data_IF_666431231022
#
_entry.id   IF_666431231022
#
_cell.length_a   1.000
_cell.length_b   1.000
_cell.length_c   1.000
_cell.angle_alpha   90.00
_cell.angle_beta   90.00
_cell.angle_gamma   90.00
#
_symmetry.space_group_name_H-M   'P 1'
#
loop_
_entity.id
_entity.type
_entity.pdbx_description
1 polymer ?
#
# COMPACT_ATOMS: atom_id res chain seq x y z
N UNK A 1 8.39 -3.72 12.91
CA UNK A 1 6.98 -2.93 13.32
C UNK A 1 6.49 -3.66 14.52
N UNK A 2 6.31 -3.19 15.80
CA UNK A 2 5.19 -3.91 16.83
C UNK A 2 3.81 -3.97 15.90
N UNK A 3 3.50 -5.33 16.17
CA UNK A 3 1.99 -5.42 15.44
C UNK A 3 1.26 -4.85 17.01
N UNK A 4 0.14 -3.14 16.57
CA UNK A 4 -0.72 -2.82 17.25
C UNK A 4 -1.59 -3.89 16.48
N UNK A 5 -2.57 -4.41 17.36
CA UNK A 5 -3.62 -5.32 17.02
C UNK A 5 -4.65 -4.50 16.63
N UNK A 6 -4.84 -2.94 17.38
CA UNK A 6 -5.77 -2.08 16.88
C UNK A 6 -6.05 -1.42 15.65
N UNK A 7 -4.79 -1.59 14.72
CA UNK A 7 -4.68 -0.58 13.60
C UNK A 7 -4.17 -1.42 12.48
N UNK A 8 -3.64 -2.78 13.07
CA UNK A 8 -3.11 -3.69 12.03
C UNK A 8 -3.94 -4.68 11.26
N UNK A 9 -4.80 -4.30 10.30
CA UNK A 9 -5.72 -4.95 9.05
C UNK A 9 -5.28 -5.66 8.15
N UNK A 10 -5.58 -7.11 7.74
CA UNK A 10 -5.08 -7.73 6.70
C UNK A 10 -6.38 -7.45 5.59
N UNK A 11 -6.16 -7.38 4.36
CA UNK A 11 -7.18 -6.98 3.41
C UNK A 11 -6.22 -7.50 2.56
N UNK A 12 -7.25 -8.73 1.65
CA UNK A 12 -6.84 -8.94 0.62
C UNK A 12 -7.42 -8.40 -1.11
N UNK A 13 -6.99 -8.17 -2.25
CA UNK A 13 -7.37 -7.36 -3.08
C UNK A 13 -7.00 -8.21 -4.45
N UNK A 14 -7.99 -8.65 -5.27
CA UNK A 14 -7.70 -8.92 -6.52
C UNK A 14 -7.22 -7.68 -7.50
N UNK A 15 -5.88 -7.31 -7.82
CA UNK A 15 -5.32 -6.73 -8.75
C UNK A 15 -5.01 -7.29 -10.76
N UNK A 16 -5.37 -6.59 -11.69
CA UNK A 16 -5.59 -6.70 -12.52
C UNK A 16 -3.42 -7.27 -12.81
N UNK A 17 -3.03 -8.43 -13.28
CA UNK A 17 -1.19 -8.20 -13.38
C UNK A 17 -0.40 -7.68 -13.55
N UNK A 18 -0.99 -6.29 -14.60
CA UNK A 18 -0.18 -5.28 -15.26
C UNK A 18 0.01 -4.17 -14.27
N UNK A 19 -1.19 -4.09 -13.18
CA UNK A 19 -1.21 -2.65 -12.05
C UNK A 19 -0.06 -2.99 -11.12
N UNK A 20 0.06 -4.31 -11.15
CA UNK A 20 0.62 -5.37 -9.30
C UNK A 20 2.05 -5.03 -10.01
N UNK A 21 2.30 -5.28 -11.52
CA UNK A 21 4.06 -4.88 -11.92
C UNK A 21 4.31 -3.52 -11.56
N UNK A 22 3.58 -2.55 -12.55
CA UNK A 22 3.62 -1.05 -11.94
C UNK A 22 3.62 -1.05 -10.14
N UNK A 23 3.34 -1.31 -9.56
CA UNK A 23 2.96 -1.32 -8.49
C UNK A 23 4.16 -1.77 -7.60
N UNK A 24 4.88 -2.73 -8.41
CA UNK A 24 6.17 -2.86 -7.42
C UNK A 24 7.35 -2.01 -7.85
N UNK A 25 7.42 -1.73 -9.37
CA UNK A 25 8.44 -0.72 -9.63
C UNK A 25 8.09 0.15 -8.76
N UNK A 26 6.86 0.86 -8.54
CA UNK A 26 6.82 1.73 -8.23
C UNK A 26 7.54 1.49 -6.09
N UNK A 27 7.02 0.62 -5.77
CA UNK A 27 7.41 0.34 -4.47
C UNK A 27 9.54 0.32 -3.89
N UNK A 28 9.64 -0.30 -5.49
CA UNK A 28 11.54 -0.42 -5.54
C UNK A 28 11.56 0.46 -5.66
N UNK A 29 11.29 2.05 -6.34
CA UNK A 29 11.90 2.66 -6.78
C UNK A 29 11.54 3.99 -5.48
N UNK A 30 10.78 3.61 -4.36
CA UNK A 30 10.53 4.04 -3.01
C UNK A 30 10.94 3.39 -1.78
N UNK A 31 11.76 2.39 -2.22
CA UNK A 31 12.61 1.83 -1.34
C UNK A 31 11.28 1.42 0.15
N UNK A 32 10.01 1.42 -0.19
CA UNK A 32 8.85 0.52 0.13
C UNK A 32 8.50 -1.25 -0.18
N UNK A 33 8.29 -1.75 0.99
CA UNK A 33 7.15 -3.07 0.54
C UNK A 33 5.78 -2.61 -0.17
N UNK A 34 5.65 -3.43 -0.67
CA UNK A 34 4.25 -3.61 -1.58
C UNK A 34 3.07 -2.81 -0.85
N UNK A 35 2.77 -3.61 0.52
CA UNK A 35 2.05 -3.46 1.34
C UNK A 35 1.97 -1.81 2.15
N UNK A 36 3.17 -1.60 2.31
CA UNK A 36 3.37 -0.14 2.62
C UNK A 36 3.40 0.92 1.64
N UNK A 37 3.59 0.75 0.33
CA UNK A 37 3.19 1.74 -0.27
C UNK A 37 1.88 1.82 -0.86
N UNK A 38 0.59 0.42 -0.80
CA UNK A 38 -0.60 0.70 -0.83
C UNK A 38 -1.22 1.48 -0.01
N UNK A 39 -0.40 1.00 1.51
CA UNK A 39 -1.18 1.85 2.62
C UNK A 39 -0.89 3.26 2.45
N UNK A 40 0.80 3.69 1.84
CA UNK A 40 0.51 4.91 1.88
C UNK A 40 -0.41 6.14 0.64
N UNK A 41 -0.24 5.23 -0.50
CA UNK A 41 -1.25 5.86 -1.48
C UNK A 41 -2.78 5.88 -1.12
N UNK A 42 -3.50 5.01 0.19
CA UNK A 42 -4.55 5.11 0.73
C UNK A 42 -4.20 6.49 1.80
N UNK A 43 -3.43 6.49 2.37
CA UNK A 43 -3.22 7.47 3.50
C UNK A 43 -3.39 8.92 2.40
N UNK A 44 -2.53 8.58 1.73
CA UNK A 44 -2.46 10.02 0.51
C UNK A 44 -3.95 10.48 -0.07
N UNK A 45 -4.51 9.79 -0.41
CA UNK A 45 -5.94 9.97 -0.67
C UNK A 45 -6.75 10.25 0.16
N UNK A 46 -6.87 9.81 1.26
CA UNK A 46 -7.71 10.09 2.49
C UNK A 46 -7.49 11.57 2.31
N UNK A 47 -6.35 11.94 2.23
CA UNK A 47 -6.09 13.18 3.23
C UNK A 47 -6.05 14.27 2.39
N UNK A 48 -5.99 13.86 1.36
CA UNK A 48 -6.56 15.07 -0.49
C UNK A 48 -8.24 15.05 -0.21
N UNK A 49 -8.68 14.21 0.33
CA UNK A 49 -10.08 14.15 0.35
C UNK A 49 -10.50 15.52 1.54
N UNK A 50 -10.08 16.07 1.91
CA UNK A 50 -9.97 17.30 3.31
C UNK A 50 -9.63 18.94 2.58
#
# INVERSE_FOLDING_TARGET
>A
MPVNTETHVNASVVLEKDIYEKLKVVAKREKRSVSKQIAYLVEKMLQDEK
#
